data_IF_425550252706
#
_entry.id   IF_425550252706
#
_cell.length_a   1.000
_cell.length_b   1.000
_cell.length_c   1.000
_cell.angle_alpha   90.00
_cell.angle_beta   90.00
_cell.angle_gamma   90.00
#
_symmetry.space_group_name_H-M   'P 1'
#
loop_
_entity.id
_entity.type
_entity.pdbx_description
1 polymer ?
#
# COMPACT_ATOMS: atom_id res chain seq x y z
N UNK A 1 -3.97 32.55 -4.58
CA UNK A 1 -3.72 31.50 -3.10
C UNK A 1 -2.97 31.50 -2.99
N UNK A 2 -2.81 32.59 -1.78
CA UNK A 2 -1.45 32.56 -0.30
C UNK A 2 -0.92 31.28 0.44
N UNK A 3 0.06 30.82 0.04
CA UNK A 3 0.80 29.53 0.11
C UNK A 3 0.45 29.77 2.07
N UNK A 4 -0.29 28.58 2.78
CA UNK A 4 0.46 28.81 4.72
C UNK A 4 2.00 28.67 4.77
N UNK A 5 2.16 30.27 5.59
CA UNK A 5 3.72 30.53 6.19
C UNK A 5 4.24 29.63 6.95
N UNK A 6 3.25 28.79 7.48
CA UNK A 6 4.32 27.71 8.49
C UNK A 6 5.16 26.46 7.16
N UNK A 7 4.24 26.50 6.31
CA UNK A 7 4.15 25.08 5.57
C UNK A 7 5.54 25.81 4.40
N UNK A 8 5.69 26.81 3.82
CA UNK A 8 6.40 27.57 3.04
C UNK A 8 7.95 27.15 4.14
N UNK A 9 7.86 28.11 5.46
CA UNK A 9 9.32 27.57 5.91
C UNK A 9 10.06 26.11 5.86
N UNK A 10 8.56 25.34 6.10
CA UNK A 10 9.46 23.94 6.32
C UNK A 10 10.04 23.18 5.04
N UNK A 11 9.13 24.03 3.64
CA UNK A 11 10.11 23.72 2.45
C UNK A 11 10.73 24.31 2.17
N UNK A 12 11.19 25.50 2.40
CA UNK A 12 12.32 26.31 2.72
C UNK A 12 13.77 25.90 3.34
N UNK A 13 13.36 25.47 4.81
CA UNK A 13 14.67 24.97 4.96
C UNK A 13 14.62 23.46 4.73
N UNK A 14 13.72 22.54 4.11
CA UNK A 14 14.24 21.08 3.17
C UNK A 14 15.19 21.08 2.26
N UNK A 15 14.89 22.44 1.16
CA UNK A 15 15.76 22.98 0.61
C UNK A 15 16.88 22.86 0.53
N UNK A 16 16.91 23.84 1.41
CA UNK A 16 18.41 24.33 2.00
C UNK A 16 18.88 23.45 2.98
N UNK A 17 18.64 22.12 3.33
CA UNK A 17 19.16 21.05 3.48
C UNK A 17 19.33 20.35 2.63
N UNK A 18 18.92 20.43 1.16
CA UNK A 18 18.47 19.20 0.21
C UNK A 18 18.30 17.74 0.56
N UNK A 19 16.99 17.88 1.01
CA UNK A 19 16.25 16.85 2.10
C UNK A 19 14.76 16.74 0.94
N UNK A 20 14.45 18.06 0.04
CA UNK A 20 13.17 18.48 -0.53
C UNK A 20 13.57 17.06 -1.44
N UNK A 21 12.28 16.26 -1.13
CA UNK A 21 12.60 15.20 -2.21
C UNK A 21 11.03 15.36 -3.45
N UNK A 22 11.74 15.34 -4.51
CA UNK A 22 10.39 15.20 -5.77
C UNK A 22 10.31 14.24 -6.58
N UNK A 23 9.02 14.03 -7.04
CA UNK A 23 9.09 12.87 -7.97
C UNK A 23 10.11 12.40 -9.01
N UNK A 24 10.57 11.55 -9.52
CA UNK A 24 11.83 11.16 -10.29
C UNK A 24 10.47 10.86 -11.52
N UNK A 25 11.67 11.04 -12.53
CA UNK A 25 10.50 10.92 -14.08
C UNK A 25 11.32 9.72 -14.10
N UNK A 26 10.60 8.30 -14.83
CA UNK A 26 11.00 7.18 -15.59
C UNK A 26 12.31 7.16 -15.88
N UNK A 27 13.19 6.65 -15.53
CA UNK A 27 14.99 6.37 -16.40
C UNK A 27 14.65 4.58 -16.69
N UNK A 28 16.17 4.87 -18.13
CA UNK A 28 16.49 3.35 -18.05
C UNK A 28 17.89 2.60 -17.24
N UNK A 29 18.18 3.62 -15.89
CA UNK A 29 18.70 2.94 -15.60
C UNK A 29 18.32 1.48 -14.78
N UNK A 30 19.27 1.29 -13.67
CA UNK A 30 18.90 -0.39 -12.94
C UNK A 30 18.40 0.59 -11.61
N UNK A 31 17.18 -0.08 -11.61
CA UNK A 31 16.67 0.04 -9.98
C UNK A 31 16.85 -0.51 -8.95
N UNK A 32 17.85 0.23 -8.13
CA UNK A 32 18.14 -0.12 -6.91
C UNK A 32 17.17 0.56 -5.75
N UNK A 33 16.21 0.69 -5.73
CA UNK A 33 15.15 1.85 -5.11
C UNK A 33 14.21 0.77 -4.90
N UNK A 34 13.48 -0.05 -5.75
CA UNK A 34 12.76 -0.83 -5.94
C UNK A 34 12.43 -1.76 -4.76
N UNK A 35 10.79 -1.87 -4.50
CA UNK A 35 10.24 -3.56 -3.54
C UNK A 35 10.32 -4.28 -4.45
N UNK A 36 10.57 -4.30 -5.64
CA UNK A 36 9.85 -5.37 -6.79
C UNK A 36 11.23 -6.57 -6.58
N UNK A 37 12.29 -7.10 -5.54
CA UNK A 37 13.03 -8.20 -5.81
C UNK A 37 12.64 -9.53 -6.88
N UNK A 38 11.65 -9.64 -6.62
CA UNK A 38 11.25 -10.55 -7.28
C UNK A 38 10.99 -10.53 -9.04
N UNK A 39 11.01 -9.23 -9.42
CA UNK A 39 10.64 -8.53 -10.97
C UNK A 39 9.33 -9.01 -10.82
N UNK A 40 8.36 -9.11 -10.37
CA UNK A 40 7.02 -9.50 -10.70
C UNK A 40 6.12 -8.47 -10.90
N UNK A 41 6.53 -7.41 -11.14
CA UNK A 41 5.62 -6.26 -11.30
C UNK A 41 5.55 -5.76 -13.39
N UNK A 42 6.47 -6.53 -13.49
CA UNK A 42 6.73 -6.74 -15.36
C UNK A 42 6.15 -8.31 -15.88
N UNK A 43 5.61 -8.46 -14.49
CA UNK A 43 5.33 -10.44 -15.37
C UNK A 43 4.15 -10.39 -16.41
N UNK A 44 4.16 -10.73 -17.41
CA UNK A 44 2.62 -11.01 -18.56
C UNK A 44 2.47 -11.82 -17.75
N UNK A 45 2.94 -13.21 -17.53
CA UNK A 45 2.37 -14.42 -17.08
C UNK A 45 1.56 -14.09 -15.77
N UNK A 46 1.78 -12.89 -15.03
CA UNK A 46 1.22 -13.39 -13.44
C UNK A 46 -0.13 -12.20 -14.34
N UNK A 47 0.22 -11.18 -14.95
CA UNK A 47 -1.22 -10.09 -15.53
C UNK A 47 -1.81 -11.33 -16.02
N UNK A 48 -1.26 -11.92 -17.32
CA UNK A 48 -2.40 -12.70 -17.88
C UNK A 48 -3.21 -13.80 -17.01
N UNK A 49 -2.63 -14.20 -16.16
CA UNK A 49 -3.46 -15.25 -15.21
C UNK A 49 -4.12 -14.42 -14.35
N UNK A 50 -3.76 -13.26 -13.53
CA UNK A 50 -5.14 -12.48 -12.65
C UNK A 50 -5.66 -11.89 -13.89
N UNK A 51 -5.93 -11.83 -14.96
CA UNK A 51 -6.92 -11.26 -16.07
C UNK A 51 -7.78 -12.45 -15.98
N UNK A 52 -7.56 -13.41 -16.29
CA UNK A 52 -8.30 -15.09 -16.86
C UNK A 52 -9.00 -15.09 -15.86
N UNK A 53 -8.10 -15.23 -14.35
CA UNK A 53 -8.90 -15.61 -13.45
C UNK A 53 -10.24 -14.86 -12.89
N UNK A 54 -9.79 -13.43 -13.28
CA UNK A 54 -11.35 -12.54 -12.97
C UNK A 54 -12.50 -12.70 -14.26
N UNK A 55 -11.79 -12.93 -15.12
CA UNK A 55 -12.97 -13.49 -16.90
C UNK A 55 -14.03 -14.79 -15.80
N UNK A 56 -12.60 -15.37 -15.78
CA UNK A 56 -13.39 -16.71 -15.16
C UNK A 56 -14.63 -16.73 -13.75
N UNK A 57 -14.31 -15.58 -13.12
CA UNK A 57 -15.01 -15.28 -11.82
C UNK A 57 -16.25 -14.25 -12.54
N UNK A 58 -15.95 -14.21 -13.83
CA UNK A 58 -17.29 -13.02 -14.03
C UNK A 58 -17.45 -11.44 -13.64
N UNK A 59 -15.51 -11.11 -12.98
CA UNK A 59 -15.31 -10.23 -12.22
C UNK A 59 -15.31 -9.08 -12.95
N UNK A 60 -15.96 -8.22 -13.48
CA UNK A 60 -16.38 -7.37 -14.01
C UNK A 60 -16.43 -5.85 -13.48
N UNK A 61 -15.46 -5.53 -11.85
CA UNK A 61 -15.36 -4.68 -11.31
C UNK A 61 -14.04 -3.64 -11.56
N UNK A 62 -14.22 -2.07 -11.42
CA UNK A 62 -12.35 -1.93 -11.45
C UNK A 62 -12.03 -1.48 -10.02
N UNK A 63 -13.11 -1.67 -9.37
CA UNK A 63 -12.61 -1.20 -8.17
C UNK A 63 -13.64 -1.30 -6.83
N UNK A 64 -13.13 -0.42 -5.94
CA UNK A 64 -13.89 -0.59 -4.50
C UNK A 64 -15.20 1.26 -4.53
N UNK A 65 -15.96 -0.06 -4.30
CA UNK A 65 -17.14 1.69 -4.19
C UNK A 65 -16.95 2.70 -3.05
N UNK A 66 -15.67 2.25 -2.29
CA UNK A 66 -15.83 2.90 -0.80
C UNK A 66 -15.63 2.07 0.55
N UNK A 67 -15.21 2.55 1.69
CA UNK A 67 -14.93 1.07 2.70
C UNK A 67 -15.40 -0.09 2.89
N UNK A 68 -14.90 -0.81 3.35
CA UNK A 68 -15.39 -2.22 3.14
C UNK A 68 -15.91 -2.25 4.37
N UNK A 69 -16.53 -1.82 5.33
CA UNK A 69 -17.68 -1.76 6.38
C UNK A 69 -18.50 -1.04 5.60
N UNK A 70 -18.67 -0.26 4.91
CA UNK A 70 -20.05 0.30 4.34
C UNK A 70 -20.41 -0.60 2.97
N UNK A 71 -19.52 -0.49 1.77
CA UNK A 71 -20.08 -0.82 -0.10
C UNK A 71 -18.43 -1.00 -0.82
N UNK A 72 -17.56 -1.01 -0.16
CA UNK A 72 -16.35 -1.37 -0.55
C UNK A 72 -16.35 -2.84 -0.49
N UNK A 73 -16.79 -3.95 0.32
CA UNK A 73 -16.21 -4.81 0.90
C UNK A 73 -16.47 -5.90 -0.18
N UNK A 74 -15.85 -6.52 -1.25
CA UNK A 74 -16.24 -7.53 -2.19
C UNK A 74 -15.51 -9.24 -1.95
N UNK A 75 -16.37 -9.70 -2.99
CA UNK A 75 -16.01 -11.73 -2.33
C UNK A 75 -14.37 -11.85 -2.29
N UNK A 76 -13.67 -11.44 -3.40
CA UNK A 76 -12.33 -11.52 -3.33
C UNK A 76 -11.64 -11.32 -2.10
N UNK A 77 -12.07 -10.47 -0.97
CA UNK A 77 -11.23 -10.38 -0.28
C UNK A 77 -11.45 -11.67 0.83
N UNK A 78 -12.05 -11.98 1.35
CA UNK A 78 -12.18 -12.94 1.85
C UNK A 78 -11.84 -14.11 1.59
N UNK A 79 -11.52 -14.41 -0.08
CA UNK A 79 -10.72 -16.05 -0.46
C UNK A 79 -9.66 -15.52 -0.33
N UNK A 80 -9.07 -14.20 -0.49
CA UNK A 80 -7.50 -13.79 -0.68
C UNK A 80 -6.65 -13.56 0.95
N UNK A 81 -8.07 -13.40 1.62
CA UNK A 81 -7.83 -13.16 3.20
C UNK A 81 -6.74 -14.90 3.19
N UNK A 82 -7.95 -15.62 2.92
CA UNK A 82 -8.15 -16.87 3.79
C UNK A 82 -6.85 -17.90 3.11
N UNK A 83 -6.79 -17.26 2.04
CA UNK A 83 -5.52 -17.99 1.47
C UNK A 83 -4.06 -17.34 1.81
N UNK A 84 -4.17 -16.00 2.33
CA UNK A 84 -3.33 -15.85 3.50
C UNK A 84 -3.03 -16.34 4.62
N UNK A 85 -4.56 -16.63 5.04
CA UNK A 85 -4.30 -17.26 6.47
C UNK A 85 -3.55 -18.81 6.38
N UNK A 86 -4.13 -19.46 5.48
CA UNK A 86 -3.19 -20.64 5.57
C UNK A 86 -1.96 -20.49 5.09
N UNK A 87 -1.51 -20.09 4.00
CA UNK A 87 0.09 -19.91 3.72
C UNK A 87 1.02 -19.13 4.70
N UNK A 88 0.84 -17.70 5.46
CA UNK A 88 0.99 -17.46 6.72
C UNK A 88 1.12 -18.20 8.19
N UNK A 89 0.16 -19.59 8.42
CA UNK A 89 -0.07 -20.28 9.18
C UNK A 89 -0.52 -19.13 10.51
N UNK A 90 -1.67 -18.16 10.17
CA UNK A 90 -2.16 -16.66 11.01
C UNK A 90 -3.93 -17.04 11.35
N UNK A 91 -4.16 -17.18 12.04
CA UNK A 91 -5.57 -16.92 12.50
C UNK A 91 -6.79 -15.96 11.93
N UNK A 92 -6.08 -14.71 11.17
CA UNK A 92 -6.83 -13.76 10.74
C UNK A 92 -5.27 -12.95 9.55
N UNK A 93 -5.74 -12.28 8.65
CA UNK A 93 -5.16 -11.37 7.67
C UNK A 93 -6.55 -10.14 7.18
N UNK A 94 -5.84 -9.55 7.23
CA UNK A 94 -6.19 -8.08 6.12
C UNK A 94 -5.04 -7.20 5.12
N UNK A 95 -6.02 -7.34 4.13
CA UNK A 95 -5.53 -6.72 3.13
C UNK A 95 -5.50 -4.96 3.63
N UNK A 96 -4.77 -4.18 2.68
CA UNK A 96 -4.46 -2.71 3.02
C UNK A 96 -3.99 -3.04 1.14
N UNK A 97 -4.25 -1.48 0.62
CA UNK A 97 -3.30 -0.85 -0.50
C UNK A 97 -2.32 -0.72 -0.43
N UNK A 98 -1.74 -0.23 0.60
CA UNK A 98 0.14 -0.42 0.72
C UNK A 98 0.66 -0.35 2.00
N UNK A 99 1.61 -0.79 1.92
CA UNK A 99 2.24 -0.82 3.25
C UNK A 99 2.05 0.32 4.48
N UNK A 100 1.79 1.42 4.21
CA UNK A 100 1.91 2.74 4.85
C UNK A 100 0.27 2.72 5.13
N UNK A 101 -0.47 2.52 4.64
CA UNK A 101 -1.39 2.23 5.18
C UNK A 101 -2.40 0.52 6.44
N UNK A 102 -1.04 -0.10 5.82
CA UNK A 102 -1.58 -0.90 6.73
C UNK A 102 -0.67 -0.53 7.63
N UNK A 103 0.46 0.01 8.14
CA UNK A 103 1.38 0.35 9.57
C UNK A 103 0.78 1.39 10.07
N UNK A 104 -0.22 2.83 9.63
CA UNK A 104 -0.92 3.85 10.00
C UNK A 104 -2.43 2.75 10.50
N UNK A 105 -2.98 2.01 10.01
CA UNK A 105 -4.28 1.73 10.23
C UNK A 105 -4.02 0.42 11.73
N UNK A 106 -2.71 -0.15 11.94
CA UNK A 106 -2.27 -0.79 12.95
C UNK A 106 -1.80 -0.09 14.06
N UNK A 107 -1.03 0.90 13.76
CA UNK A 107 -0.62 1.58 15.05
C UNK A 107 -1.39 3.05 15.41
N UNK A 108 -2.55 3.52 14.80
CA UNK A 108 -3.66 3.89 15.15
C UNK A 108 -5.08 3.31 15.95
N UNK A 109 -4.77 2.19 15.48
CA UNK A 109 -6.19 0.85 16.11
C UNK A 109 -5.60 -0.13 17.13
N UNK A 110 -4.35 -0.51 17.19
CA UNK A 110 -4.34 -1.53 18.28
C UNK A 110 -3.44 -1.33 19.48
N UNK A 111 -2.76 -0.83 19.29
CA UNK A 111 -1.99 -0.09 20.80
C UNK A 111 -2.87 0.93 21.21
N UNK A 112 -2.85 0.70 22.69
CA UNK A 112 -4.23 1.20 23.70
C UNK A 112 -3.00 2.13 24.53
N UNK A 113 -3.59 2.95 25.25
CA UNK A 113 -3.43 3.79 26.49
C UNK A 113 -2.44 3.00 27.41
N UNK A 114 -0.98 3.48 27.60
CA UNK A 114 -0.07 2.51 28.37
C UNK A 114 0.43 1.27 27.78
N UNK A 115 0.46 0.94 26.35
CA UNK A 115 0.83 0.09 25.79
C UNK A 115 2.18 0.84 25.34
N UNK A 116 3.60 0.33 24.87
CA UNK A 116 5.42 0.60 24.37
C UNK A 116 5.07 0.59 22.82
N UNK A 117 5.40 1.14 22.56
CA UNK A 117 5.77 1.26 20.98
C UNK A 117 7.40 0.97 21.05
N UNK A 118 8.08 0.08 20.40
CA UNK A 118 9.90 0.53 20.22
C UNK A 118 10.15 0.45 18.80
N UNK A 119 10.37 1.33 18.36
CA UNK A 119 10.72 1.52 17.15
C UNK A 119 11.96 1.94 16.91
N UNK A 120 12.76 1.84 15.32
CA UNK A 120 14.26 2.17 15.17
C UNK A 120 14.17 3.82 14.96
N UNK A 121 15.67 4.54 14.94
CA UNK A 121 15.57 5.60 14.77
C UNK A 121 15.74 6.08 13.21
#
# INVERSE_FOLDING_TARGET
MKFPKKLKSKLSTRLENQALRTLGKPSNLVDFSSNDYLGFAKSVTIFDATHQFLVDKNIKLNGATGSRLLSGNHALYGEVETLLCDFHQSEATLIFNSGYDANVGFFSSVPQRGDVILYDE
#
